data_IF_811134973127
#
_entry.id   IF_811134973127
#
_cell.length_a   1.000
_cell.length_b   1.000
_cell.length_c   1.000
_cell.angle_alpha   90.00
_cell.angle_beta   90.00
_cell.angle_gamma   90.00
#
_symmetry.space_group_name_H-M   'P 1'
#
loop_
_entity.id
_entity.type
_entity.pdbx_description
1 polymer ?
#
# COMPACT_ATOMS: atom_id res chain seq x y z
N UNK A 1 -3.06 5.50 20.15
CA UNK A 1 -3.83 6.41 19.79
C UNK A 1 -3.94 7.93 20.17
N UNK A 2 -4.08 8.18 21.41
CA UNK A 2 -5.44 9.39 22.16
C UNK A 2 -3.98 10.65 22.39
N UNK A 3 -2.70 10.10 22.03
CA UNK A 3 -1.28 10.90 21.99
C UNK A 3 -1.50 11.56 20.42
N UNK A 4 -1.49 10.81 19.67
CA UNK A 4 -1.64 11.43 18.08
C UNK A 4 -3.08 12.15 17.73
N UNK A 5 -3.88 11.29 18.25
CA UNK A 5 -4.95 12.14 18.34
C UNK A 5 -5.04 13.71 19.05
N UNK A 6 -4.99 14.17 20.48
CA UNK A 6 -4.13 15.38 21.09
C UNK A 6 -3.19 15.84 20.09
N UNK A 7 -2.51 15.73 18.94
CA UNK A 7 -1.43 16.17 18.51
C UNK A 7 -2.07 16.84 16.92
N UNK A 8 -3.40 16.20 16.36
CA UNK A 8 -3.92 16.01 15.74
C UNK A 8 -3.30 15.62 13.77
N UNK A 9 -2.35 13.86 14.86
CA UNK A 9 -1.84 13.42 13.87
C UNK A 9 -2.68 12.33 13.36
N UNK A 10 -2.23 11.63 12.50
CA UNK A 10 -2.47 9.83 12.25
C UNK A 10 -1.13 9.09 11.88
N UNK A 11 -1.75 7.64 12.42
CA UNK A 11 -1.01 6.68 12.53
C UNK A 11 -1.80 5.88 11.50
N UNK A 12 -1.03 5.00 10.98
CA UNK A 12 -1.51 4.06 9.79
C UNK A 12 -0.95 3.03 10.24
N UNK A 13 -1.58 1.63 10.00
CA UNK A 13 -1.43 0.51 10.79
C UNK A 13 -1.53 -0.64 9.94
N UNK A 14 0.10 -1.00 9.04
CA UNK A 14 0.05 -1.68 7.61
C UNK A 14 -0.05 -3.33 7.83
N UNK A 15 -1.33 -3.94 6.93
CA UNK A 15 -1.23 -5.74 7.04
C UNK A 15 -0.05 -5.39 6.04
N UNK A 16 0.97 -6.51 6.88
CA UNK A 16 2.03 -6.83 5.75
C UNK A 16 2.01 -8.31 5.56
N UNK A 17 2.48 -8.38 4.43
CA UNK A 17 2.91 -10.10 4.12
C UNK A 17 2.87 -11.19 5.13
N UNK A 18 2.92 -12.32 4.95
CA UNK A 18 3.11 -13.58 5.67
C UNK A 18 4.90 -14.04 5.86
N UNK A 19 5.54 -13.62 4.79
CA UNK A 19 7.24 -13.36 5.06
C UNK A 19 7.74 -12.55 5.54
N UNK A 20 6.88 -11.39 6.07
CA UNK A 20 7.60 -10.33 6.64
C UNK A 20 7.03 -10.42 8.21
N UNK A 21 5.37 -10.32 8.43
CA UNK A 21 5.25 -10.85 9.69
C UNK A 21 4.00 -11.66 9.86
N UNK A 22 3.52 -12.35 11.06
CA UNK A 22 2.64 -13.44 11.82
C UNK A 22 1.59 -12.53 12.13
N UNK A 23 1.24 -11.04 12.39
CA UNK A 23 0.59 -10.02 13.63
C UNK A 23 -0.82 -9.93 12.81
N UNK A 24 -0.61 -9.47 11.60
CA UNK A 24 -1.80 -8.36 10.66
C UNK A 24 -1.29 -8.61 9.51
N UNK A 25 -2.13 -9.60 8.49
CA UNK A 25 -1.87 -9.78 7.31
C UNK A 25 -2.94 -9.39 6.24
N UNK A 26 -3.89 -9.18 6.34
CA UNK A 26 -5.12 -8.86 5.87
C UNK A 26 -5.98 -7.54 6.32
N UNK A 27 -6.61 -6.80 5.25
CA UNK A 27 -7.33 -5.64 5.17
C UNK A 27 -8.40 -5.61 6.61
N UNK A 28 -8.51 -6.95 6.67
CA UNK A 28 -9.76 -7.43 7.52
C UNK A 28 -9.43 -7.53 8.84
N UNK A 29 -7.90 -8.26 9.38
CA UNK A 29 -7.19 -8.31 10.37
C UNK A 29 -6.70 -6.35 10.84
N UNK A 30 -6.35 -5.96 10.25
CA UNK A 30 -5.96 -4.41 9.88
C UNK A 30 -7.64 -3.55 10.76
N UNK A 31 -8.50 -3.86 9.54
CA UNK A 31 -9.97 -2.92 10.01
C UNK A 31 -10.34 -3.71 11.55
N UNK A 32 -10.26 -5.00 11.65
CA UNK A 32 -10.73 -5.23 13.14
C UNK A 32 -9.88 -4.85 14.38
N UNK A 33 -8.46 -4.42 14.24
CA UNK A 33 -7.74 -3.62 14.90
C UNK A 33 -7.95 -1.57 14.85
N UNK A 34 -8.43 -1.51 13.99
CA UNK A 34 -8.74 -0.27 13.95
C UNK A 34 -10.01 0.30 14.15
N UNK A 35 -10.82 -0.86 14.33
CA UNK A 35 -12.35 -0.69 14.98
C UNK A 35 -12.61 -1.07 16.66
N UNK A 36 -11.34 -1.73 16.75
CA UNK A 36 -11.21 -1.84 18.45
C UNK A 36 -10.57 -0.62 19.02
N UNK A 37 -9.46 -0.21 18.76
CA UNK A 37 -8.74 1.20 18.92
C UNK A 37 -10.31 2.12 19.15
N UNK A 38 -10.77 2.42 18.02
CA UNK A 38 -12.11 2.74 17.87
C UNK A 38 -10.97 4.75 18.13
N UNK A 39 -10.05 4.70 17.40
CA UNK A 39 -9.63 6.72 17.56
C UNK A 39 -9.50 6.81 16.13
N UNK A 40 -10.01 8.33 16.12
CA UNK A 40 -10.24 9.01 14.86
C UNK A 40 -7.90 9.47 14.17
N UNK A 41 -7.48 9.19 14.97
CA UNK A 41 -6.07 9.02 14.73
C UNK A 41 -5.60 7.64 13.71
N UNK A 42 -6.17 6.27 14.21
CA UNK A 42 -5.65 5.46 13.93
C UNK A 42 -6.74 5.15 12.65
N UNK A 43 -5.69 4.91 11.30
CA UNK A 43 -6.24 4.76 10.28
C UNK A 43 -5.57 3.41 9.33
N UNK A 44 -5.94 2.47 8.65
CA UNK A 44 -5.62 1.78 7.79
C UNK A 44 -4.47 2.46 6.41
N UNK A 45 -3.66 1.45 6.38
CA UNK A 45 -2.96 1.64 4.98
C UNK A 45 -2.36 0.28 4.60
N UNK A 46 -2.70 0.51 2.79
CA UNK A 46 -3.12 -0.68 1.91
C UNK A 46 -1.69 -0.55 1.27
N UNK A 47 -1.36 -1.44 1.17
CA UNK A 47 -0.38 -1.76 -0.24
C UNK A 47 -0.33 -2.85 -1.03
N UNK A 48 -0.32 -2.37 -2.55
CA UNK A 48 -0.79 -3.21 -3.61
C UNK A 48 0.08 -4.68 -3.68
N UNK A 49 1.80 -4.64 -3.09
CA UNK A 49 2.50 -5.98 -2.88
C UNK A 49 2.08 -6.66 -2.27
N UNK A 50 1.69 -5.93 -0.96
CA UNK A 50 1.22 -6.83 0.47
C UNK A 50 -0.08 -7.56 0.15
N UNK A 51 -0.77 -6.94 -0.47
CA UNK A 51 -2.36 -7.48 -0.87
C UNK A 51 -2.10 -8.13 -2.05
N UNK A 52 -1.25 -8.25 -2.84
CA UNK A 52 -1.12 -9.35 -4.04
C UNK A 52 -0.85 -10.54 -3.69
N UNK A 53 0.10 -10.80 -2.45
CA UNK A 53 0.35 -12.03 -1.86
C UNK A 53 -0.55 -12.76 -0.98
N UNK A 54 -1.37 -11.64 0.19
CA UNK A 54 -2.39 -12.33 1.18
C UNK A 54 -3.62 -11.41 0.63
N UNK A 55 -4.12 -10.97 -0.23
CA UNK A 55 -5.33 -10.84 -0.52
C UNK A 55 -6.04 -11.74 -1.45
N UNK A 56 -7.24 -12.25 -1.57
CA UNK A 56 -7.86 -13.17 -2.72
C UNK A 56 -8.93 -12.11 -3.28
N UNK A 57 -8.89 -10.81 -2.95
CA UNK A 57 -9.72 -10.22 -4.29
C UNK A 57 -9.21 -8.47 -3.49
N UNK A 58 -7.99 -8.00 -3.82
CA UNK A 58 -8.01 -6.63 -3.42
C UNK A 58 -8.50 -5.40 -3.98
N UNK A 59 -9.64 -5.98 -4.61
CA UNK A 59 -10.26 -4.73 -5.34
C UNK A 59 -11.76 -4.35 -3.87
N UNK A 60 -11.70 -6.19 -3.37
CA UNK A 60 -12.87 -5.52 -2.28
C UNK A 60 -12.19 -5.67 -1.29
N UNK A 61 -10.87 -5.71 -0.73
CA UNK A 61 -10.37 -5.43 0.24
C UNK A 61 -10.65 -4.09 0.65
N UNK A 62 -9.70 -2.87 -0.47
CA UNK A 62 -10.25 -1.63 -0.41
C UNK A 62 -11.59 -1.25 0.02
N UNK A 63 -12.72 -1.82 -0.97
CA UNK A 63 -13.88 -1.37 -0.54
C UNK A 63 -14.20 -1.54 0.87
N UNK A 64 -13.86 -2.81 1.38
CA UNK A 64 -14.23 -2.96 2.81
C UNK A 64 -13.36 -1.77 3.42
N UNK A 65 -12.44 -1.15 3.38
CA UNK A 65 -11.74 -0.52 4.26
C UNK A 65 -12.29 0.66 3.65
N UNK A 66 -13.27 0.78 2.95
CA UNK A 66 -13.78 2.20 2.91
C UNK A 66 -13.19 3.31 3.72
N UNK A 67 -13.94 4.74 4.22
CA UNK A 67 -13.33 5.70 5.21
C UNK A 67 -12.83 5.53 5.87
N UNK A 68 -11.76 3.85 6.22
CA UNK A 68 -10.59 3.95 6.98
C UNK A 68 -9.47 3.62 6.84
N UNK A 69 -9.64 3.35 5.11
CA UNK A 69 -8.33 3.67 4.35
C UNK A 69 -7.51 5.08 4.45
N UNK A 70 -6.88 5.46 4.95
CA UNK A 70 -6.22 6.55 5.45
C UNK A 70 -4.66 6.76 4.71
N UNK A 71 -4.17 6.04 4.23
CA UNK A 71 -3.00 5.46 3.26
C UNK A 71 -2.63 4.55 2.19
N UNK A 72 -2.39 4.90 0.86
CA UNK A 72 -1.70 3.74 -0.04
C UNK A 72 -0.63 3.50 -0.33
N UNK A 73 0.09 2.57 -0.84
CA UNK A 73 1.36 2.55 -1.13
C UNK A 73 0.58 1.74 -2.74
N UNK A 74 1.41 2.03 -3.83
CA UNK A 74 1.43 1.44 -5.12
C UNK A 74 2.78 0.79 -5.30
N UNK A 75 2.96 -0.25 -5.30
CA UNK A 75 4.31 -0.90 -5.54
C UNK A 75 4.24 -1.93 -6.47
N UNK A 76 4.58 -2.51 -7.58
CA UNK A 76 4.58 -3.70 -8.45
C UNK A 76 4.43 -4.83 -7.85
N UNK A 77 3.73 -6.21 -8.26
CA UNK A 77 4.01 -7.34 -7.53
C UNK A 77 5.04 -8.17 -7.46
N UNK A 78 6.12 -7.86 -7.68
CA UNK A 78 7.18 -8.08 -7.34
C UNK A 78 8.13 -6.94 -6.44
N UNK A 79 7.11 -6.37 -5.97
CA UNK A 79 7.83 -4.54 -5.18
C UNK A 79 8.91 -3.87 -6.29
N UNK A 80 8.46 -3.79 -7.66
CA UNK A 80 8.71 -3.16 -8.40
C UNK A 80 8.42 -1.85 -8.87
N UNK A 81 8.54 -1.30 -9.71
CA UNK A 81 7.56 0.08 -10.33
C UNK A 81 6.05 -0.23 -10.44
N UNK A 82 5.31 0.26 -10.00
CA UNK A 82 4.11 0.09 -10.76
C UNK A 82 3.56 0.15 -12.04
N UNK A 83 2.84 -0.72 -12.56
CA UNK A 83 2.21 -0.60 -13.70
C UNK A 83 2.97 -1.14 -15.20
N UNK A 84 3.96 -2.27 -14.70
CA UNK A 84 5.08 -3.59 -15.60
C UNK A 84 4.42 -5.06 -15.14
N UNK A 85 3.47 -4.72 -14.16
CA UNK A 85 3.00 -5.74 -13.27
C UNK A 85 1.73 -6.87 -13.50
N UNK A 86 1.86 -8.06 -12.68
CA UNK A 86 0.09 -8.60 -13.13
C UNK A 86 -0.95 -7.89 -12.02
N UNK A 87 -0.74 -6.89 -11.55
CA UNK A 87 -1.51 -6.10 -10.76
C UNK A 87 -2.81 -5.88 -11.66
N UNK A 88 -4.33 -6.04 -11.47
CA UNK A 88 -5.26 -5.02 -12.28
C UNK A 88 -5.42 -3.71 -11.42
N UNK A 89 -4.93 -3.02 -12.49
CA UNK A 89 -4.74 -1.15 -11.68
C UNK A 89 -6.15 -1.04 -11.98
N UNK A 90 -6.69 -1.22 -12.96
CA UNK A 90 -8.07 -0.92 -13.22
C UNK A 90 -9.23 -1.05 -12.50
N UNK A 91 -8.98 -2.22 -11.73
CA UNK A 91 -9.93 -2.45 -10.45
C UNK A 91 -9.41 -1.73 -9.34
N UNK A 92 -7.75 -1.56 -9.18
CA UNK A 92 -7.99 -1.02 -7.77
C UNK A 92 -7.43 0.45 -8.01
N UNK A 93 -8.01 1.22 -9.41
CA UNK A 93 -8.52 2.57 -9.05
C UNK A 93 -10.01 2.57 -9.37
N UNK A 94 -10.37 1.42 -9.68
CA UNK A 94 -12.40 1.47 -9.61
C UNK A 94 -12.39 1.49 -8.46
N UNK A 95 -11.69 0.53 -7.38
CA UNK A 95 -11.87 0.76 -5.37
C UNK A 95 -11.85 2.00 -5.33
N UNK A 96 -10.67 2.24 -5.26
CA UNK A 96 -10.18 3.68 -4.61
C UNK A 96 -11.44 5.15 -4.69
N UNK A 97 -11.89 4.91 -6.09
CA UNK A 97 -12.53 6.12 -6.76
C UNK A 97 -14.15 5.46 -5.79
N UNK A 98 -14.49 4.68 -5.55
CA UNK A 98 -15.42 3.94 -5.63
C UNK A 98 -15.81 4.40 -3.16
N UNK A 99 -14.37 4.57 -3.25
CA UNK A 99 -14.65 4.46 -1.81
C UNK A 99 -13.96 5.83 -1.29
N UNK A 100 -14.08 7.17 -2.38
CA UNK A 100 -13.76 8.28 -2.51
C UNK A 100 -12.31 8.84 -1.57
N UNK A 101 -11.49 7.51 -1.83
CA UNK A 101 -10.54 8.33 -1.26
C UNK A 101 -9.75 9.25 -2.14
N UNK A 102 -9.29 10.09 -0.97
CA UNK A 102 -8.44 11.46 -1.60
C UNK A 102 -6.95 11.48 -1.00
N UNK A 103 -6.59 10.65 -0.34
CA UNK A 103 -5.19 10.70 0.52
C UNK A 103 -4.22 10.48 -0.54
N UNK A 104 -2.50 10.68 -0.44
CA UNK A 104 -1.55 10.04 -1.16
C UNK A 104 -1.75 8.80 -1.35
N UNK A 105 -1.12 8.62 -2.77
CA UNK A 105 -0.52 7.25 -3.44
C UNK A 105 0.92 7.47 -3.53
N UNK A 106 1.47 6.87 -2.48
CA UNK A 106 3.04 6.41 -2.46
C UNK A 106 3.57 5.47 -3.20
N UNK A 107 4.29 5.70 -3.67
CA UNK A 107 5.70 4.31 -4.33
C UNK A 107 6.19 4.00 -3.15
N UNK A 108 6.43 2.90 -2.93
CA UNK A 108 7.35 2.40 -2.51
C UNK A 108 7.89 0.77 -2.90
N UNK A 109 8.56 1.26 -3.65
CA UNK A 109 9.69 0.11 -4.55
C UNK A 109 10.84 0.59 -4.42
N UNK A 110 11.75 -0.45 -4.72
CA UNK A 110 13.21 -0.75 -3.70
C UNK A 110 14.47 -1.63 -5.46
N UNK A 111 15.24 -0.95 -5.07
CA UNK A 111 16.14 -1.12 -5.76
C UNK A 111 17.56 -1.77 -4.75
N UNK A 112 18.35 -3.11 -4.97
CA UNK A 112 19.65 -3.51 -4.83
C UNK A 112 20.61 -2.41 -4.15
N UNK A 113 20.64 -1.45 -4.42
CA UNK A 113 21.93 -0.60 -3.48
C UNK A 113 21.66 -0.66 -2.17
N UNK A 114 20.87 -0.41 -1.69
CA UNK A 114 20.86 -0.21 -0.27
C UNK A 114 20.52 -1.77 0.06
N UNK A 115 22.11 -2.49 0.64
CA UNK A 115 22.24 -3.93 0.91
C UNK A 115 21.19 -4.19 2.56
N UNK A 116 21.14 -2.96 3.39
CA UNK A 116 20.08 -3.32 4.43
C UNK A 116 18.35 -3.38 3.74
N UNK A 117 18.13 -2.62 3.46
CA UNK A 117 16.80 -2.69 2.47
C UNK A 117 16.79 -3.77 1.82
N UNK A 118 17.42 -4.10 0.50
CA UNK A 118 17.38 -5.36 -0.40
C UNK A 118 17.15 -6.10 0.60
N UNK A 119 17.88 -6.58 1.59
CA UNK A 119 17.90 -7.94 2.22
C UNK A 119 16.21 -7.86 3.23
N UNK A 120 16.11 -6.54 3.81
CA UNK A 120 14.98 -6.19 4.49
C UNK A 120 13.48 -6.85 3.32
N UNK A 121 13.39 -6.72 2.39
CA UNK A 121 12.81 -6.42 1.03
C UNK A 121 12.74 -7.53 0.15
N UNK A 122 13.73 -8.19 0.42
CA UNK A 122 13.87 -9.51 -0.29
C UNK A 122 14.40 -8.73 -1.90
N UNK A 123 15.13 -8.19 -2.12
CA UNK A 123 15.52 -7.14 -3.45
C UNK A 123 16.43 -7.74 -4.12
N UNK A 124 16.55 -8.96 -4.74
CA UNK A 124 17.49 -9.60 -5.33
C UNK A 124 18.47 -9.56 -6.80
N UNK A 125 17.80 -8.62 -7.04
CA UNK A 125 17.35 -7.88 -8.81
C UNK A 125 17.23 -6.96 -8.90
N UNK A 126 18.26 -6.19 -9.92
CA UNK A 126 17.39 -4.71 -10.01
C UNK A 126 16.33 -5.07 -10.86
N UNK A 127 15.41 -4.05 -10.66
CA UNK A 127 13.74 -3.84 -11.40
C UNK A 127 14.01 -2.67 -12.67
N UNK A 128 14.90 -1.83 -11.97
CA UNK A 128 15.10 -0.08 -12.90
C UNK A 128 16.03 0.25 -12.41
N UNK A 129 16.78 0.55 -13.39
CA UNK A 129 18.02 1.22 -13.59
C UNK A 129 18.70 2.26 -12.41
N UNK A 130 17.99 2.67 -12.27
CA UNK A 130 17.98 3.96 -10.79
C UNK A 130 16.73 4.28 -9.89
N UNK A 131 16.56 4.53 -8.79
CA UNK A 131 15.39 4.88 -7.74
C UNK A 131 14.65 6.13 -8.82
N UNK A 132 15.36 6.87 -9.54
CA UNK A 132 14.53 7.75 -10.51
C UNK A 132 13.55 7.21 -11.13
N UNK A 133 14.46 6.46 -11.27
CA UNK A 133 13.37 5.79 -12.91
C UNK A 133 11.87 4.89 -12.59
N UNK A 134 12.58 4.22 -11.45
CA UNK A 134 10.52 4.15 -10.51
C UNK A 134 10.16 5.35 -10.11
N UNK A 135 10.75 6.35 -9.47
CA UNK A 135 9.95 7.34 -9.43
C UNK A 135 9.04 8.12 -10.38
N UNK A 136 10.31 8.19 -11.75
CA UNK A 136 9.41 8.64 -12.69
C UNK A 136 8.25 8.22 -13.38
N UNK A 137 8.94 6.39 -14.03
CA UNK A 137 7.93 5.69 -14.42
C UNK A 137 6.85 5.37 -13.98
N UNK A 138 7.08 4.80 -12.38
CA UNK A 138 5.56 4.48 -11.13
C UNK A 138 4.58 6.47 -11.39
N UNK A 139 5.45 7.09 -11.09
CA UNK A 139 4.24 8.83 -10.87
C UNK A 139 3.64 8.69 -12.52
N UNK A 140 4.57 8.46 -13.95
CA UNK A 140 3.60 8.74 -15.14
C UNK A 140 2.63 7.26 -14.94
N UNK A 141 2.85 6.58 -15.03
CA UNK A 141 1.66 4.84 -14.83
C UNK A 141 0.21 5.65 -14.10
N UNK A 142 1.01 5.75 -12.26
CA UNK A 142 -0.13 6.01 -11.76
C UNK A 142 -1.41 7.35 -12.09
N UNK A 143 -0.84 8.40 -12.53
CA UNK A 143 -1.33 9.45 -13.11
C UNK A 143 -2.57 9.21 -14.16
N UNK A 144 -1.75 7.85 -15.15
CA UNK A 144 -2.40 7.69 -16.01
C UNK A 144 -3.57 6.72 -15.66
N UNK A 145 -3.46 5.98 -14.70
CA UNK A 145 -4.59 4.91 -14.00
C UNK A 145 -5.53 5.76 -12.97
N UNK A 146 -5.19 6.72 -11.94
CA UNK A 146 -5.99 6.85 -11.27
C UNK A 146 -6.20 8.52 -11.42
N UNK A 147 -5.86 8.94 -11.86
CA UNK A 147 -6.46 10.71 -12.46
C UNK A 147 -7.32 10.37 -13.58
N UNK A 148 -8.58 10.39 -13.08
CA UNK A 148 -9.15 10.72 -14.93
C UNK A 148 -10.13 11.63 -14.15
#
# INVERSE_FOLDING_TARGET
ADYAENLGLKMAIEPLNRYETDFINTCEQGLKMVNQVNSKALVLQLDTYHMNIEEKDPYQAILNAGSKLGHFHACGSDRGTPGGDQINWDRISSALHQVKYDGEVVIESFIPDIEMIAKAASIWRQFEPSQEDIAIKGLKFLKSCLIK
#
